data_IF_597474083293
#
_entry.id   IF_597474083293
#
_cell.length_a   1.000
_cell.length_b   1.000
_cell.length_c   1.000
_cell.angle_alpha   90.00
_cell.angle_beta   90.00
_cell.angle_gamma   90.00
#
_symmetry.space_group_name_H-M   'P 1'
#
loop_
_entity.id
_entity.type
_entity.pdbx_description
1 polymer ?
#
# COMPACT_ATOMS: atom_id res chain seq x y z
N UNK A 1 -13.61 11.64 11.92
CA UNK A 1 -13.87 12.79 11.12
C UNK A 1 -14.26 12.61 9.99
N UNK A 2 -15.49 13.21 8.92
CA UNK A 2 -15.32 12.87 7.56
C UNK A 2 -14.19 13.01 6.53
N UNK A 3 -13.93 11.94 5.71
CA UNK A 3 -13.09 12.15 4.90
C UNK A 3 -13.56 13.15 3.70
N UNK A 4 -12.57 14.34 3.03
CA UNK A 4 -12.97 15.01 1.97
C UNK A 4 -12.93 14.25 0.86
N UNK A 5 -12.26 13.45 0.52
CA UNK A 5 -12.12 12.37 -0.54
C UNK A 5 -10.94 11.38 -0.79
N UNK A 6 -10.60 10.33 -1.42
CA UNK A 6 -9.32 9.45 -1.58
C UNK A 6 -9.32 9.39 -3.01
N UNK A 7 -8.34 8.63 -3.62
CA UNK A 7 -7.73 8.46 -4.78
C UNK A 7 -6.83 7.58 -4.34
N UNK A 8 -6.69 6.71 -5.29
CA UNK A 8 -5.55 6.04 -5.95
C UNK A 8 -5.16 5.58 -7.45
N UNK A 9 -4.09 5.83 -8.44
CA UNK A 9 -4.62 5.48 -9.30
C UNK A 9 -3.30 5.05 -10.38
N UNK A 10 -3.01 4.07 -10.80
CA UNK A 10 -2.07 3.43 -11.43
C UNK A 10 -1.92 3.41 -12.96
N UNK A 11 -1.07 4.03 -13.67
CA UNK A 11 -1.02 4.03 -15.72
C UNK A 11 -0.15 2.91 -16.14
N UNK A 12 0.16 2.14 -16.83
CA UNK A 12 1.08 1.98 -17.81
C UNK A 12 0.86 2.06 -19.26
N UNK A 13 2.03 2.33 -19.52
CA UNK A 13 2.05 2.09 -21.17
C UNK A 13 3.56 1.61 -21.99
N UNK A 14 3.10 1.02 -22.54
CA UNK A 14 4.50 0.38 -23.35
C UNK A 14 3.92 0.33 -24.94
N UNK A 15 4.73 0.53 -26.03
CA UNK A 15 4.99 0.38 -27.49
C UNK A 15 5.81 -0.45 -27.92
N UNK A 16 5.38 -1.63 -29.03
CA UNK A 16 6.57 -2.24 -29.44
C UNK A 16 6.37 -1.63 -30.54
N UNK A 17 7.63 -1.84 -31.23
CA UNK A 17 8.00 -0.79 -32.15
C UNK A 17 9.16 -1.92 -33.30
N UNK A 18 8.95 -2.40 -34.54
CA UNK A 18 9.18 -3.15 -35.68
C UNK A 18 9.51 -2.50 -36.64
N UNK A 19 10.83 -2.39 -37.82
CA UNK A 19 10.89 -1.88 -38.71
C UNK A 19 10.26 -2.59 -40.01
N UNK A 20 9.66 -2.12 -40.86
CA UNK A 20 9.47 -2.95 -42.19
C UNK A 20 9.98 -2.01 -43.40
N UNK A 21 10.13 -2.70 -44.69
CA UNK A 21 10.71 -2.84 -45.77
C UNK A 21 10.18 -1.13 -46.09
N UNK A 22 8.90 -0.37 -45.89
CA UNK A 22 8.55 0.78 -45.89
C UNK A 22 8.41 1.51 -44.99
N UNK A 23 8.32 1.01 -44.11
CA UNK A 23 8.48 2.02 -42.80
C UNK A 23 8.40 1.31 -41.36
N UNK A 24 7.29 1.63 -40.52
CA UNK A 24 7.41 1.19 -39.09
C UNK A 24 6.36 0.57 -38.54
N UNK A 25 6.26 -0.31 -38.36
CA UNK A 25 4.85 -1.33 -37.22
C UNK A 25 4.57 -0.87 -35.80
N UNK A 26 3.82 -0.41 -35.09
CA UNK A 26 3.67 -0.03 -33.94
C UNK A 26 2.67 -0.79 -33.33
N UNK A 27 2.61 -1.15 -31.74
CA UNK A 27 1.79 -1.77 -30.93
C UNK A 27 1.41 -1.05 -29.49
N UNK A 28 0.57 -0.28 -29.54
CA UNK A 28 0.69 0.70 -28.01
C UNK A 28 -0.08 -0.42 -27.10
N UNK A 29 -0.25 -0.37 -26.06
CA UNK A 29 -0.58 -1.19 -25.04
C UNK A 29 -0.72 -0.34 -23.95
N UNK A 30 -2.00 0.02 -23.01
CA UNK A 30 -1.99 0.85 -22.38
C UNK A 30 -2.68 0.44 -21.37
N UNK A 31 -2.54 0.24 -19.78
CA UNK A 31 -3.13 -0.19 -18.78
C UNK A 31 -3.64 0.81 -17.79
N UNK A 32 -4.80 1.53 -17.12
CA UNK A 32 -5.16 2.43 -16.30
C UNK A 32 -6.17 1.99 -15.22
N UNK A 33 -5.87 2.00 -13.84
CA UNK A 33 -7.03 1.82 -12.87
C UNK A 33 -7.15 2.32 -12.06
N UNK A 34 -7.97 3.48 -11.65
CA UNK A 34 -8.30 4.14 -10.87
C UNK A 34 -9.34 3.78 -9.92
N UNK A 35 -9.38 4.09 -8.60
CA UNK A 35 -10.18 4.12 -7.25
C UNK A 35 -10.12 5.33 -6.72
N UNK A 36 -11.76 6.22 -6.67
CA UNK A 36 -11.86 7.03 -6.24
C UNK A 36 -13.03 7.08 -4.87
N UNK A 37 -12.88 7.12 -3.73
CA UNK A 37 -13.65 6.65 -2.75
C UNK A 37 -14.68 8.11 -1.79
N UNK A 38 -15.73 7.83 -1.70
CA UNK A 38 -16.58 8.73 -1.07
C UNK A 38 -16.49 8.86 0.14
N UNK A 39 -16.47 9.72 0.95
CA UNK A 39 -16.76 9.47 2.67
C UNK A 39 -17.75 8.54 2.93
N UNK A 40 -17.36 7.71 4.10
CA UNK A 40 -18.39 6.50 4.41
C UNK A 40 -17.73 5.12 4.62
N UNK A 41 -18.03 3.98 5.30
CA UNK A 41 -17.58 3.09 5.37
C UNK A 41 -18.08 1.56 4.25
N UNK A 42 -19.46 2.14 3.39
CA UNK A 42 -19.62 1.53 2.44
C UNK A 42 -18.99 1.35 1.27
N UNK A 43 -19.38 0.54 0.36
CA UNK A 43 -18.60 0.30 -0.79
C UNK A 43 -18.38 1.34 -1.43
N UNK A 44 -17.54 1.91 -2.23
CA UNK A 44 -16.70 2.48 -2.52
C UNK A 44 -17.08 4.02 -2.11
N UNK A 45 -16.33 3.94 -0.54
CA UNK A 45 -15.86 4.71 1.05
C UNK A 45 -15.53 4.25 1.24
N UNK A 46 -14.89 5.77 2.08
CA UNK A 46 -13.37 5.44 2.76
C UNK A 46 -13.91 6.23 3.89
N UNK A 47 -13.23 6.40 5.17
CA UNK A 47 -13.74 6.90 6.52
C UNK A 47 -11.83 7.20 7.12
N UNK A 48 -11.39 6.63 6.92
CA UNK A 48 -10.15 6.85 7.42
C UNK A 48 -8.85 6.78 6.89
N UNK A 49 -7.90 7.26 6.69
CA UNK A 49 -6.99 7.36 6.16
C UNK A 49 -5.38 7.55 7.45
N UNK A 50 -4.08 6.59 7.03
CA UNK A 50 -2.94 6.95 7.47
C UNK A 50 -1.87 6.99 6.63
N UNK A 51 -0.88 7.69 6.60
CA UNK A 51 0.12 8.21 5.73
C UNK A 51 1.49 8.67 6.40
N UNK A 52 2.41 8.43 6.36
CA UNK A 52 3.83 8.58 7.08
C UNK A 52 4.81 8.45 5.95
N UNK A 53 6.10 9.15 6.34
CA UNK A 53 7.48 8.45 5.86
C UNK A 53 8.04 7.97 7.01
N UNK A 54 8.55 6.98 7.50
CA UNK A 54 9.45 6.30 8.26
C UNK A 54 10.84 6.10 7.73
N UNK A 55 11.46 5.58 9.05
CA UNK A 55 13.15 5.26 8.31
C UNK A 55 13.13 4.03 9.86
N UNK A 56 13.78 2.61 9.12
CA UNK A 56 14.60 1.65 10.05
C UNK A 56 15.49 1.42 9.54
N UNK A 57 16.24 1.51 10.62
CA UNK A 57 17.80 1.06 10.77
C UNK A 57 18.29 0.11 10.05
N UNK A 58 19.35 -0.09 10.14
CA UNK A 58 20.21 -1.46 9.80
C UNK A 58 19.56 -2.71 10.38
N UNK A 59 18.95 -3.46 9.76
CA UNK A 59 18.28 -5.25 9.88
C UNK A 59 17.21 -4.38 10.90
N UNK A 60 16.48 -3.18 11.11
CA UNK A 60 15.48 -2.83 11.83
C UNK A 60 14.29 -3.17 11.51
N UNK A 61 13.07 -3.44 11.64
CA UNK A 61 11.85 -3.85 11.41
C UNK A 61 10.97 -3.09 12.40
N UNK A 62 9.56 -2.64 12.14
CA UNK A 62 8.05 -2.27 12.53
C UNK A 62 6.77 -3.28 12.54
N UNK A 63 6.17 -3.23 13.53
CA UNK A 63 4.60 -3.85 12.89
C UNK A 63 3.69 -2.87 13.22
N UNK A 64 3.55 -2.27 12.05
CA UNK A 64 2.14 -0.99 11.91
C UNK A 64 0.94 -1.87 12.27
N UNK A 65 0.43 -1.59 13.93
CA UNK A 65 -1.03 -2.34 14.36
C UNK A 65 -2.05 -0.99 13.19
N UNK A 66 -2.61 -2.02 12.70
CA UNK A 66 -3.50 -1.54 11.60
C UNK A 66 -5.05 -1.09 12.27
N UNK A 67 -5.36 -1.36 13.70
CA UNK A 67 -6.62 -1.11 14.14
C UNK A 67 -6.31 -0.86 15.88
N UNK A 68 -5.37 0.42 16.03
CA UNK A 68 -5.73 0.45 17.66
C UNK A 68 -4.33 1.71 17.72
N UNK A 69 -3.23 1.60 16.99
CA UNK A 69 -2.21 2.55 17.48
C UNK A 69 -1.84 3.56 15.98
N UNK A 70 -1.99 3.67 15.31
CA UNK A 70 -1.88 4.78 14.12
C UNK A 70 -2.60 5.63 14.44
N UNK A 71 -2.39 6.88 14.52
CA UNK A 71 -2.55 8.12 14.64
C UNK A 71 -2.72 9.08 13.01
N UNK A 72 -3.78 9.33 13.27
CA UNK A 72 -4.51 10.37 11.99
C UNK A 72 -3.62 11.74 11.79
N UNK A 73 -3.44 12.56 10.95
CA UNK A 73 -3.37 13.93 10.78
C UNK A 73 -3.73 14.91 12.10
N UNK A 74 -5.13 14.39 12.84
CA UNK A 74 -5.57 15.43 13.64
C UNK A 74 -5.38 14.78 14.83
N UNK A 75 -4.59 13.91 15.11
CA UNK A 75 -4.47 12.94 16.42
C UNK A 75 -5.34 12.01 17.31
N UNK A 76 -6.06 11.87 15.85
CA UNK A 76 -7.02 10.57 16.72
C UNK A 76 -6.22 9.24 16.56
N UNK A 77 -6.58 8.28 17.67
CA UNK A 77 -6.12 6.77 16.51
C UNK A 77 -7.30 6.24 15.85
N UNK A 78 -6.64 5.44 14.82
CA UNK A 78 -6.87 5.07 14.20
C UNK A 78 -7.19 3.71 13.84
N UNK A 79 -8.45 2.84 13.93
CA UNK A 79 -9.03 1.41 13.96
C UNK A 79 -9.76 0.87 12.56
N UNK A 80 -9.26 0.41 11.84
CA UNK A 80 -9.60 0.18 9.91
C UNK A 80 -10.01 -1.32 10.68
N UNK A 81 -11.73 -1.14 10.20
CA UNK A 81 -12.55 -2.81 9.91
C UNK A 81 -11.50 -3.39 8.44
N UNK A 82 -11.07 -2.15 7.64
CA UNK A 82 -11.03 -2.69 6.11
C UNK A 82 -10.47 -2.13 5.45
N UNK A 83 -9.10 -2.33 4.63
CA UNK A 83 -8.26 -1.34 4.16
C UNK A 83 -8.76 -1.69 2.71
N UNK A 84 -8.96 -0.30 1.95
CA UNK A 84 -9.45 -0.22 0.58
C UNK A 84 -8.25 0.10 -0.86
N UNK A 85 -7.25 1.18 0.03
CA UNK A 85 -6.26 1.12 -0.73
C UNK A 85 -4.95 1.24 0.33
N UNK A 86 -3.78 0.53 -0.41
CA UNK A 86 -2.31 0.94 0.44
C UNK A 86 -1.28 1.29 -1.17
N UNK A 87 -0.61 2.19 -0.58
CA UNK A 87 0.56 3.17 -1.56
C UNK A 87 1.76 2.39 -0.45
N UNK A 88 3.17 1.91 -0.70
CA UNK A 88 4.31 1.56 -0.43
C UNK A 88 5.04 1.97 -1.49
N UNK A 89 6.19 2.96 -0.71
CA UNK A 89 6.81 3.75 -2.13
C UNK A 89 8.64 3.70 -1.13
N UNK A 90 9.43 2.92 -1.27
CA UNK A 90 10.52 2.68 -1.23
C UNK A 90 12.12 4.11 -1.64
N UNK A 91 12.28 4.88 -0.70
CA UNK A 91 13.01 5.64 -1.27
C UNK A 91 14.21 5.50 -2.52
N UNK A 92 14.29 6.28 -3.14
CA UNK A 92 15.41 6.11 -4.32
C UNK A 92 16.95 5.74 -3.67
N UNK A 93 17.39 6.33 -2.90
CA UNK A 93 18.00 6.65 -2.41
C UNK A 93 18.58 5.32 -1.29
N UNK A 94 17.38 4.17 -1.17
CA UNK A 94 18.06 3.38 -0.15
C UNK A 94 19.05 2.38 -0.82
N UNK A 95 19.92 1.72 -0.43
CA UNK A 95 20.56 0.91 -1.13
C UNK A 95 20.27 -0.87 -0.83
N UNK A 96 19.46 -0.70 0.45
CA UNK A 96 18.64 -2.17 1.14
C UNK A 96 17.29 -2.24 0.32
N UNK A 97 16.16 -3.43 0.19
CA UNK A 97 14.73 -3.27 -0.08
C UNK A 97 13.82 -2.97 1.22
N UNK A 98 12.90 -2.18 1.05
CA UNK A 98 11.63 -2.05 2.18
C UNK A 98 11.03 -3.78 1.66
N UNK A 99 10.57 -4.56 2.87
CA UNK A 99 10.31 -5.76 2.82
C UNK A 99 8.60 -5.51 3.66
N UNK A 100 7.78 -5.76 3.00
CA UNK A 100 6.19 -5.41 3.82
C UNK A 100 5.55 -6.93 3.86
N UNK A 101 4.93 -7.16 5.10
CA UNK A 101 4.14 -8.44 5.28
C UNK A 101 4.87 -9.38 6.41
N UNK A 102 4.53 -10.42 6.28
CA UNK A 102 4.91 -11.49 7.48
C UNK A 102 5.17 -10.85 8.65
N UNK A 103 4.19 -10.48 9.57
CA UNK A 103 4.49 -10.22 10.68
C UNK A 103 4.31 -11.76 11.93
N UNK A 104 5.19 -11.35 12.83
CA UNK A 104 5.46 -12.60 13.44
C UNK A 104 4.32 -13.04 14.42
N UNK A 105 3.09 -12.09 14.67
CA UNK A 105 2.24 -12.53 15.60
C UNK A 105 0.95 -11.84 14.81
N UNK A 106 -0.32 -12.11 15.06
CA UNK A 106 -1.79 -11.40 14.46
C UNK A 106 -1.22 -10.56 13.39
N UNK A 107 -0.63 -11.57 11.80
CA UNK A 107 -0.17 -10.73 10.93
C UNK A 107 -1.56 -10.43 9.82
N UNK A 108 -1.57 -9.12 9.38
CA UNK A 108 -2.69 -8.73 8.60
C UNK A 108 -3.05 -10.22 7.01
N UNK A 109 -3.45 -10.60 6.73
CA UNK A 109 -3.23 -12.04 6.13
C UNK A 109 -4.07 -11.69 4.77
N UNK A 110 -4.86 -10.85 5.02
CA UNK A 110 -5.56 -10.27 3.72
C UNK A 110 -5.31 -10.02 2.52
N UNK A 111 -4.45 -9.55 2.52
CA UNK A 111 -3.45 -9.09 1.17
C UNK A 111 -2.25 -9.94 0.36
N UNK A 112 -1.54 -10.12 1.31
CA UNK A 112 -0.15 -11.52 1.31
C UNK A 112 -0.50 -12.52 1.52
N UNK A 113 -1.17 -13.31 2.63
CA UNK A 113 -1.04 -13.92 3.53
C UNK A 113 -0.43 -13.75 4.47
N UNK A 114 -0.65 -14.80 5.43
CA UNK A 114 0.45 -14.47 7.14
C UNK A 114 1.77 -14.94 6.56
N UNK A 115 1.92 -15.86 5.56
CA UNK A 115 3.94 -16.23 5.69
C UNK A 115 4.61 -15.38 4.30
N UNK A 116 3.41 -14.52 3.57
CA UNK A 116 4.53 -13.76 2.41
C UNK A 116 4.79 -12.58 2.41
N UNK A 117 5.92 -12.08 1.80
CA UNK A 117 6.56 -10.77 1.60
C UNK A 117 6.41 -10.02 0.23
N UNK A 118 5.86 -9.02 0.11
CA UNK A 118 6.50 -8.06 -0.65
C UNK A 118 7.71 -7.59 -0.79
N UNK A 119 8.70 -7.38 -1.88
CA UNK A 119 9.76 -6.71 -1.79
C UNK A 119 9.85 -5.53 -2.73
N UNK A 120 9.90 -4.42 -2.10
CA UNK A 120 9.97 -3.55 -3.29
C UNK A 120 11.14 -2.51 -2.89
N UNK A 121 12.11 -2.59 -3.85
CA UNK A 121 13.43 -2.00 -4.34
C UNK A 121 13.43 -0.58 -4.49
N UNK A 122 14.59 -0.23 -4.05
CA UNK A 122 15.10 1.20 -4.38
C UNK A 122 14.19 2.29 -4.98
N UNK A 123 13.68 3.18 -5.26
CA UNK A 123 12.63 3.75 -6.32
C UNK A 123 11.60 3.18 -6.72
N UNK A 124 11.09 1.78 -5.80
CA UNK A 124 10.11 0.99 -6.67
C UNK A 124 9.06 1.75 -5.80
N UNK A 125 7.75 1.19 -6.10
CA UNK A 125 6.78 1.27 -5.29
C UNK A 125 5.70 0.23 -6.03
N UNK A 126 4.79 0.09 -4.86
CA UNK A 126 3.45 -0.74 -4.96
C UNK A 126 2.33 0.14 -4.74
N UNK A 127 1.25 -0.12 -5.40
CA UNK A 127 -0.14 0.33 -4.91
C UNK A 127 -1.69 -0.77 -5.31
N UNK A 128 -2.13 -0.41 -4.34
CA UNK A 128 -3.15 -1.91 -4.21
C UNK A 128 -4.50 -0.82 -4.26
N UNK A 129 -5.34 -1.14 -4.92
CA UNK A 129 -6.99 -0.38 -4.87
C UNK A 129 -7.94 -1.84 -4.88
N UNK A 130 -9.38 -1.36 -4.12
CA UNK A 130 -10.50 -2.22 -4.03
C UNK A 130 -11.16 -1.37 -5.46
N UNK A 131 -12.47 -2.35 -6.19
CA UNK A 131 -13.10 -1.97 -6.46
C UNK A 131 -14.44 -0.70 -6.13
N UNK A 132 -14.66 -0.06 -6.90
CA UNK A 132 -15.87 1.24 -6.36
C UNK A 132 -16.86 0.73 -5.76
N UNK A 133 -16.99 -0.68 -6.16
CA UNK A 133 -18.42 -1.70 -5.50
C UNK A 133 -17.92 -2.88 -4.06
N UNK A 134 -16.85 -2.36 -4.20
CA UNK A 134 -16.05 -3.87 -2.99
C UNK A 134 -16.83 -2.80 -2.04
N UNK A 135 -17.67 -3.78 -1.21
CA UNK A 135 -17.85 -3.02 0.26
C UNK A 135 -16.75 -4.00 1.11
N UNK A 136 -16.15 -4.97 1.09
CA UNK A 136 -15.43 -6.04 1.82
C UNK A 136 -13.69 -5.17 2.12
N UNK A 137 -13.25 -4.89 0.54
CA UNK A 137 -11.67 -4.57 0.74
C UNK A 137 -11.07 -5.84 1.69
N UNK A 138 -9.71 -5.20 2.25
CA UNK A 138 -9.02 -6.31 2.66
C UNK A 138 -9.18 -6.16 4.31
N UNK A 139 -9.99 -7.44 4.67
CA UNK A 139 -10.56 -7.20 6.21
C UNK A 139 -9.67 -7.18 7.68
N UNK A 140 -9.78 -6.15 8.45
CA UNK A 140 -8.82 -5.59 9.26
C UNK A 140 -9.37 -6.57 10.95
N UNK A 141 -8.65 -7.53 11.45
CA UNK A 141 -9.32 -8.01 12.68
C UNK A 141 -8.51 -7.51 13.58
N UNK A 142 -8.88 -6.80 14.81
CA UNK A 142 -8.44 -6.35 16.04
C UNK A 142 -7.42 -7.63 16.74
N UNK A 143 -6.77 -7.22 17.47
CA UNK A 143 -5.96 -8.03 17.94
C UNK A 143 -5.41 -9.18 17.78
N UNK A 144 -5.67 -9.39 16.28
CA UNK A 144 -5.59 -10.82 15.91
C UNK A 144 -5.08 -11.17 14.26
N UNK A 145 -5.53 -10.39 13.23
CA UNK A 145 -5.07 -10.06 11.75
C UNK A 145 -4.81 -9.09 11.99
N UNK A 146 -4.10 -7.78 12.25
CA UNK A 146 -3.82 -6.55 12.53
C UNK A 146 -2.55 -5.76 12.14
N UNK A 147 -1.71 -6.47 12.35
CA UNK A 147 -0.19 -5.74 11.61
C UNK A 147 0.32 -6.19 10.74
N UNK A 148 0.77 -5.19 10.09
CA UNK A 148 1.30 -5.18 8.70
C UNK A 148 2.95 -4.81 8.76
N UNK A 149 4.19 -5.92 8.80
CA UNK A 149 5.33 -5.90 9.37
C UNK A 149 5.60 -5.06 8.22
N UNK A 150 6.95 -4.23 8.30
CA UNK A 150 8.05 -3.38 7.51
C UNK A 150 9.12 -3.68 7.80
N UNK A 151 10.16 -4.43 7.03
CA UNK A 151 11.31 -4.60 7.68
C UNK A 151 12.63 -4.35 6.40
N UNK A 152 13.61 -4.10 7.23
CA UNK A 152 14.82 -3.27 5.94
C UNK A 152 15.65 -4.67 5.88
N UNK A 153 15.44 -4.96 4.40
CA UNK A 153 16.06 -6.23 4.11
C UNK A 153 17.81 -6.58 4.54
N UNK A 154 18.23 -5.73 4.82
CA UNK A 154 19.77 -6.11 5.59
C UNK A 154 20.12 -5.14 6.64
N UNK A 155 21.59 -5.50 7.15
CA UNK A 155 22.13 -4.48 8.31
C UNK A 155 23.23 -3.78 7.71
N UNK A 156 23.25 -3.17 6.13
CA UNK A 156 24.42 -2.70 6.15
C UNK A 156 24.15 -0.55 6.17
N UNK A 157 22.64 -0.31 6.29
CA UNK A 157 22.49 1.08 6.17
C UNK A 157 20.74 0.89 6.12
N UNK A 158 20.44 2.16 6.79
CA UNK A 158 19.07 2.34 6.50
C UNK A 158 18.10 2.28 5.54
N UNK A 159 16.59 1.97 5.75
CA UNK A 159 16.13 2.27 4.70
C UNK A 159 14.89 3.42 4.96
N UNK A 160 14.58 4.10 4.30
CA UNK A 160 13.45 4.94 3.88
C UNK A 160 12.45 4.90 3.03
N UNK A 161 10.99 4.82 3.54
CA UNK A 161 9.70 4.57 2.74
C UNK A 161 8.77 5.56 3.27
N UNK A 162 7.93 5.63 2.27
CA UNK A 162 6.51 6.30 2.15
C UNK A 162 5.60 5.46 2.31
N UNK A 163 4.47 5.82 3.31
CA UNK A 163 3.13 4.81 3.19
C UNK A 163 1.90 5.52 3.33
N UNK A 164 0.91 4.84 2.29
CA UNK A 164 -0.22 6.12 2.00
C UNK A 164 -1.75 4.85 2.53
N UNK A 165 -2.56 4.42 3.41
CA UNK A 165 -3.26 3.70 3.93
C UNK A 165 -4.28 4.48 3.70
N UNK A 166 -5.52 3.81 3.11
CA UNK A 166 -7.00 4.32 2.85
C UNK A 166 -7.82 3.03 3.54
N UNK A 167 -9.06 3.29 4.03
CA UNK A 167 -9.69 2.35 4.33
C UNK A 167 -10.78 2.54 5.21
N UNK A 168 -12.10 1.78 5.94
CA UNK A 168 -12.68 2.35 6.11
C UNK A 168 -13.02 1.52 8.23
N UNK A 169 -13.41 2.40 9.29
CA UNK A 169 -13.90 1.93 10.26
C UNK A 169 -15.18 0.18 10.55
N UNK A 170 -16.18 0.64 9.59
CA UNK A 170 -16.51 -0.67 9.27
C UNK A 170 -16.99 -1.22 7.81
#
# INVERSE_FOLDING_TARGET
>A
MPLSGAMVAVSAFAEQVTAIDLGTSRAPQALSRSMSLASGTGAGKADRVFSDRRTLAASGTEDLDLAGALIDAFGATITFARIKGLVIAAAAGNTNNVVVGAASSNPWATLLGATHTLTVRPGAFVAVGTGVADATGYAVTASTGDLLKIANSAGGSAVTYDIHIIGASA
#
